data_IF_443739564020
#
_entry.id   IF_443739564020
#
_cell.length_a   1.000
_cell.length_b   1.000
_cell.length_c   1.000
_cell.angle_alpha   90.00
_cell.angle_beta   90.00
_cell.angle_gamma   90.00
#
_symmetry.space_group_name_H-M   'P 1'
#
loop_
_entity.id
_entity.type
_entity.pdbx_description
1 polymer ?
#
# COMPACT_ATOMS: atom_id res chain seq x y z
N UNK A 1 0.21 -42.46 13.63
CA UNK A 1 0.37 -41.59 14.66
C UNK A 1 0.15 -39.88 13.78
N UNK A 2 -0.59 -39.09 13.45
CA UNK A 2 -0.84 -38.56 12.75
C UNK A 2 -0.19 -36.88 13.11
N UNK A 3 1.23 -36.60 12.50
CA UNK A 3 1.37 -35.18 12.75
C UNK A 3 1.18 -34.47 11.61
N UNK A 4 -0.10 -33.78 11.84
CA UNK A 4 -0.45 -32.64 10.98
C UNK A 4 -0.11 -31.60 11.42
N UNK A 5 1.28 -31.35 10.66
CA UNK A 5 1.89 -29.69 10.80
C UNK A 5 1.29 -28.68 9.89
N UNK A 6 0.96 -28.15 10.59
CA UNK A 6 -0.33 -26.71 10.07
C UNK A 6 0.66 -25.93 9.66
N UNK A 7 0.84 -26.13 8.12
CA UNK A 7 1.35 -25.04 7.36
C UNK A 7 0.99 -23.62 7.71
N UNK A 8 1.63 -22.70 8.18
CA UNK A 8 1.29 -21.44 8.76
C UNK A 8 1.36 -20.81 7.63
N UNK A 9 0.38 -19.90 7.54
CA UNK A 9 0.17 -19.47 5.82
C UNK A 9 0.97 -17.96 5.98
N UNK A 10 2.48 -17.98 6.72
CA UNK A 10 2.95 -16.89 6.94
C UNK A 10 4.19 -16.31 5.85
N UNK A 11 3.92 -16.97 4.45
CA UNK A 11 4.45 -16.91 3.52
C UNK A 11 3.09 -15.48 2.41
N UNK A 12 2.87 -14.53 2.84
CA UNK A 12 1.99 -13.08 2.47
C UNK A 12 3.57 -12.86 1.11
N UNK A 13 3.79 -13.76 0.18
CA UNK A 13 4.47 -13.32 -0.65
C UNK A 13 5.39 -12.30 -0.99
N UNK A 14 6.87 -12.29 -0.03
CA UNK A 14 7.65 -11.39 -0.70
C UNK A 14 8.34 -11.58 -2.31
N UNK A 15 7.24 -11.26 -2.82
CA UNK A 15 7.49 -10.96 -4.72
C UNK A 15 6.23 -11.58 -5.13
N UNK A 16 5.53 -11.00 -5.48
CA UNK A 16 4.76 -11.05 -6.92
C UNK A 16 5.28 -8.79 -8.07
N UNK A 17 6.26 -8.52 -7.17
CA UNK A 17 6.74 -7.74 -7.87
C UNK A 17 7.59 -7.76 -9.30
N UNK A 18 6.93 -7.73 -10.42
CA UNK A 18 7.42 -7.99 -11.73
C UNK A 18 9.31 -7.10 -11.79
N UNK A 19 9.67 -7.81 -12.79
CA UNK A 19 11.25 -7.31 -13.17
C UNK A 19 10.96 -5.70 -13.12
N UNK A 20 10.20 -4.77 -13.79
CA UNK A 20 10.06 -3.54 -14.43
C UNK A 20 9.33 -3.07 -12.97
N UNK A 21 8.85 -3.78 -11.81
CA UNK A 21 8.23 -2.73 -10.68
C UNK A 21 9.44 -2.50 -10.11
N UNK A 22 10.14 -3.92 -9.98
CA UNK A 22 11.43 -3.44 -8.91
C UNK A 22 12.77 -2.84 -9.40
N UNK A 23 12.62 -2.59 -10.64
CA UNK A 23 13.48 -1.56 -11.24
C UNK A 23 13.00 -0.16 -11.13
N UNK A 24 11.38 0.08 -11.31
CA UNK A 24 11.19 1.21 -10.78
C UNK A 24 11.21 1.76 -9.55
N UNK A 25 10.78 0.75 -8.55
CA UNK A 25 11.54 1.30 -6.80
C UNK A 25 12.68 1.45 -6.77
N UNK A 26 13.61 0.68 -7.36
CA UNK A 26 14.85 0.29 -6.72
C UNK A 26 15.86 2.20 -7.80
N UNK A 27 14.80 2.56 -8.67
CA UNK A 27 14.99 4.01 -9.16
C UNK A 27 14.06 4.94 -7.93
N UNK A 28 13.08 4.72 -7.39
CA UNK A 28 12.90 5.55 -6.63
C UNK A 28 13.29 6.10 -4.83
N UNK A 29 14.00 4.28 -4.55
CA UNK A 29 15.04 4.89 -3.72
C UNK A 29 16.50 5.53 -3.94
N UNK A 30 16.86 5.03 -4.91
CA UNK A 30 18.29 6.24 -5.85
C UNK A 30 17.65 7.51 -5.94
N UNK A 31 16.51 7.68 -5.94
CA UNK A 31 15.66 9.34 -6.38
C UNK A 31 16.31 10.42 -5.26
N UNK A 32 16.38 11.34 -5.40
CA UNK A 32 16.80 12.72 -4.20
C UNK A 32 15.70 12.84 -3.31
N UNK A 33 15.90 12.42 -2.16
CA UNK A 33 14.52 13.01 -0.91
C UNK A 33 13.88 14.18 -1.29
N UNK A 34 14.61 15.14 -2.24
CA UNK A 34 13.34 16.57 -2.60
C UNK A 34 12.61 15.75 -3.59
N UNK A 35 12.87 15.13 -4.29
CA UNK A 35 12.04 14.72 -6.08
C UNK A 35 11.22 13.49 -5.85
N UNK A 36 11.44 12.52 -5.12
CA UNK A 36 10.58 11.85 -4.30
C UNK A 36 9.62 12.24 -3.26
N UNK A 37 9.71 13.37 -2.46
CA UNK A 37 8.51 14.08 -2.13
C UNK A 37 7.77 14.97 -2.88
N UNK A 38 8.28 15.48 -3.97
CA UNK A 38 7.46 15.74 -5.02
C UNK A 38 6.46 14.91 -5.65
N UNK A 39 7.12 13.86 -6.21
CA UNK A 39 6.45 12.59 -6.82
C UNK A 39 5.23 11.87 -5.45
N UNK A 40 5.69 11.87 -4.33
CA UNK A 40 4.74 11.42 -3.44
C UNK A 40 3.46 12.37 -3.08
N UNK A 41 3.83 13.96 -2.90
CA UNK A 41 3.36 14.96 -3.15
C UNK A 41 2.06 15.56 -4.17
N UNK A 42 2.25 14.83 -5.74
CA UNK A 42 1.82 14.54 -7.16
C UNK A 42 1.16 13.61 -6.63
N UNK A 43 1.79 12.17 -6.21
CA UNK A 43 0.78 11.16 -6.43
C UNK A 43 -0.87 11.70 -5.08
N UNK A 44 -0.58 12.08 -4.05
CA UNK A 44 -1.41 12.54 -2.98
C UNK A 44 -2.01 13.72 -3.30
N UNK A 45 -1.82 14.54 -4.39
CA UNK A 45 -2.38 15.65 -5.04
C UNK A 45 -4.12 15.55 -5.16
N UNK A 46 -5.31 16.11 -4.63
CA UNK A 46 -6.36 16.26 -4.63
C UNK A 46 -7.24 15.66 -5.83
N UNK A 47 -6.34 15.77 -6.96
CA UNK A 47 -6.81 15.92 -8.26
C UNK A 47 -6.52 14.26 -9.02
N UNK A 48 -5.31 13.93 -8.14
CA UNK A 48 -5.05 11.81 -8.55
C UNK A 48 -6.11 11.41 -7.30
N UNK A 49 -6.04 11.60 -6.11
CA UNK A 49 -7.07 11.08 -4.90
C UNK A 49 -8.57 10.77 -5.40
N UNK A 50 -9.12 12.03 -6.19
CA UNK A 50 -10.44 12.02 -6.39
C UNK A 50 -10.66 10.75 -7.86
N UNK A 51 -9.60 10.69 -9.08
CA UNK A 51 -9.39 9.79 -9.89
C UNK A 51 -9.23 8.86 -9.20
N UNK A 52 -9.17 8.14 -7.76
CA UNK A 52 -8.76 6.93 -7.43
C UNK A 52 -9.38 6.86 -6.23
N UNK A 53 -10.39 7.46 -5.80
CA UNK A 53 -10.43 7.59 -4.57
C UNK A 53 -11.33 6.01 -4.39
N UNK A 54 -12.04 5.34 -5.47
CA UNK A 54 -12.76 4.52 -5.07
C UNK A 54 -11.61 3.42 -4.72
N UNK A 55 -10.66 3.11 -5.67
CA UNK A 55 -9.62 2.16 -5.51
C UNK A 55 -9.05 2.29 -4.28
N UNK A 56 -8.70 3.53 -3.71
CA UNK A 56 -8.08 3.89 -1.86
C UNK A 56 -8.89 3.47 -1.11
N UNK A 57 -10.43 3.81 -1.86
CA UNK A 57 -10.94 3.21 0.02
C UNK A 57 -11.17 1.63 -0.27
N UNK A 58 -11.39 1.12 -0.80
CA UNK A 58 -11.41 -0.52 -1.66
C UNK A 58 -9.92 -0.99 -0.93
N UNK A 59 -8.83 -0.43 -0.91
CA UNK A 59 -7.76 -1.02 -0.58
C UNK A 59 -7.72 -0.69 1.11
N UNK A 60 -8.09 0.35 1.43
CA UNK A 60 -8.10 0.59 2.73
C UNK A 60 -9.34 0.00 3.55
N UNK A 61 -10.45 -0.29 2.88
CA UNK A 61 -11.16 -1.48 3.67
C UNK A 61 -10.39 -2.90 3.66
N UNK A 62 -10.00 -3.11 2.23
CA UNK A 62 -9.19 -4.20 2.66
C UNK A 62 -8.19 -4.68 3.57
N UNK A 63 -7.13 -3.71 3.53
CA UNK A 63 -6.54 -3.55 5.00
C UNK A 63 -7.05 -4.01 6.10
N UNK A 64 -7.97 -2.91 5.94
CA UNK A 64 -8.82 -3.00 7.41
C UNK A 64 -9.33 -4.42 7.77
N UNK A 65 -10.01 -5.41 6.68
CA UNK A 65 -10.15 -6.25 6.54
C UNK A 65 -9.40 -7.80 6.93
N UNK A 66 -8.20 -7.45 6.40
CA UNK A 66 -6.59 -7.85 6.74
C UNK A 66 -6.44 -8.09 8.17
N UNK A 67 -6.58 -6.98 9.17
CA UNK A 67 -6.48 -6.40 10.46
C UNK A 67 -4.73 -6.15 10.02
N UNK A 68 -4.64 -5.24 8.84
CA UNK A 68 -3.18 -4.52 8.59
C UNK A 68 -3.27 -3.03 9.02
N UNK A 69 -4.54 -2.93 9.24
CA UNK A 69 -5.15 -1.34 9.86
C UNK A 69 -6.49 -1.30 10.40
N UNK A 70 -6.15 -0.45 11.78
CA UNK A 70 -7.31 -0.62 12.76
C UNK A 70 -8.51 0.71 12.10
N UNK A 71 -9.76 0.50 12.49
CA UNK A 71 -11.02 1.41 11.89
C UNK A 71 -10.29 2.89 12.22
N UNK A 72 -9.55 2.78 13.54
CA UNK A 72 -9.03 3.99 13.60
C UNK A 72 -7.90 4.49 12.60
N UNK A 73 -6.84 4.15 12.23
CA UNK A 73 -6.19 4.41 11.46
C UNK A 73 -6.91 4.03 10.18
N UNK A 74 -7.76 3.74 9.39
CA UNK A 74 -8.71 4.00 8.29
C UNK A 74 -8.99 5.10 8.35
N UNK A 75 -9.85 5.79 9.50
CA UNK A 75 -10.47 6.93 9.64
C UNK A 75 -9.76 8.48 9.43
N UNK A 76 -8.57 8.08 10.36
CA UNK A 76 -7.17 8.97 10.46
C UNK A 76 -6.82 9.37 8.45
N UNK A 77 -6.32 7.99 8.17
CA UNK A 77 -6.12 8.26 6.48
C UNK A 77 -6.93 8.77 5.58
N UNK A 78 -8.28 8.65 6.14
CA UNK A 78 -9.48 8.75 4.81
C UNK A 78 -9.51 10.52 5.03
N UNK A 79 -9.30 11.10 6.53
CA UNK A 79 -9.01 12.57 6.68
C UNK A 79 -8.09 13.12 5.90
N UNK A 80 -7.13 12.54 6.18
CA UNK A 80 -5.66 13.07 5.57
C UNK A 80 -5.78 13.12 4.32
N UNK A 81 -6.26 12.47 3.43
CA UNK A 81 -6.48 12.46 1.98
C UNK A 81 -7.71 12.81 1.50
N UNK A 82 -8.14 13.59 2.68
CA UNK A 82 -9.83 14.77 2.17
C UNK A 82 -10.44 13.85 1.67
N UNK A 83 -11.24 12.21 2.29
CA UNK A 83 -11.93 11.47 1.70
C UNK A 83 -12.91 11.30 2.36
#
# INVERSE_FOLDING_TARGET
MFWRKKKTDDEQSASEMGMLQRLAMKKLEKMDPKEREKLMQKALSSENIEKNKDKILTTMEQMKESGQLTDEQVKLAKEKLGL
#
